data_IF_257646585010
#
_entry.id   IF_257646585010
#
_cell.length_a   1.000
_cell.length_b   1.000
_cell.length_c   1.000
_cell.angle_alpha   90.00
_cell.angle_beta   90.00
_cell.angle_gamma   90.00
#
_symmetry.space_group_name_H-M   'P 1'
#
loop_
_entity.id
_entity.type
_entity.pdbx_description
1 polymer ?
#
# COMPACT_ATOMS: atom_id res chain seq x y z
N UNK A 1 -29.15 15.61 5.02
CA UNK A 1 -28.90 16.27 4.19
C UNK A 1 -27.41 15.70 3.53
N UNK A 2 -26.58 14.94 3.06
CA UNK A 2 -25.03 14.65 2.53
C UNK A 2 -24.79 15.12 1.75
N UNK A 3 -23.21 15.45 1.65
CA UNK A 3 -22.34 16.33 0.88
C UNK A 3 -21.78 15.46 0.36
N UNK A 4 -20.99 15.57 -0.94
CA UNK A 4 -20.09 15.46 -1.69
C UNK A 4 -19.06 16.05 -1.54
N UNK A 5 -17.70 15.37 -1.04
CA UNK A 5 -16.40 16.23 -1.05
C UNK A 5 -15.18 15.54 -2.26
N UNK A 6 -14.44 16.21 -2.60
CA UNK A 6 -13.36 16.03 -3.55
C UNK A 6 -12.54 14.83 -2.32
N UNK A 7 -11.32 14.70 -2.87
CA UNK A 7 -10.03 14.15 -2.07
C UNK A 7 -9.43 14.92 -1.26
N UNK A 8 -9.12 16.34 -2.01
CA UNK A 8 -8.44 17.37 -1.02
C UNK A 8 -9.66 17.39 0.32
N UNK A 9 -10.81 17.88 -0.34
CA UNK A 9 -11.62 18.30 0.97
C UNK A 9 -11.88 17.53 1.88
N UNK A 10 -11.74 16.30 1.66
CA UNK A 10 -11.83 15.09 2.74
C UNK A 10 -10.57 14.75 3.03
N UNK A 11 -9.47 14.67 2.82
CA UNK A 11 -7.94 15.37 3.36
C UNK A 11 -8.36 15.88 4.69
N UNK A 12 -8.78 17.53 4.29
CA UNK A 12 -8.75 18.60 5.37
C UNK A 12 -9.93 17.94 6.38
N UNK A 13 -10.95 17.56 6.01
CA UNK A 13 -11.84 17.09 7.25
C UNK A 13 -11.41 16.12 7.82
N UNK A 14 -10.45 15.06 7.77
CA UNK A 14 -10.01 14.00 8.18
C UNK A 14 -8.89 14.46 9.20
N UNK A 15 -7.92 15.59 8.51
CA UNK A 15 -7.08 16.55 9.93
C UNK A 15 -7.72 17.27 10.60
N UNK A 16 -8.81 18.10 10.45
CA UNK A 16 -9.44 19.03 11.33
C UNK A 16 -10.27 18.62 12.05
N UNK A 17 -11.05 17.59 11.86
CA UNK A 17 -11.83 16.85 12.48
C UNK A 17 -12.45 15.58 12.83
N UNK A 18 -11.48 14.93 12.74
CA UNK A 18 -11.78 13.63 13.38
C UNK A 18 -12.69 13.26 12.78
N UNK A 19 -13.20 12.70 11.32
CA UNK A 19 -14.72 12.12 11.07
C UNK A 19 -14.61 10.31 11.47
N UNK A 20 -15.86 9.84 11.52
CA UNK A 20 -16.11 8.71 11.46
C UNK A 20 -15.76 8.53 10.03
N UNK A 21 -15.17 7.16 9.85
CA UNK A 21 -14.66 6.79 8.74
C UNK A 21 -15.38 5.33 8.17
N UNK A 22 -16.57 5.26 7.09
CA UNK A 22 -16.93 4.19 6.65
C UNK A 22 -17.07 3.36 5.20
N UNK A 23 -16.22 2.18 5.37
CA UNK A 23 -15.68 2.03 3.84
C UNK A 23 -16.61 0.88 3.85
N UNK A 24 -17.66 1.04 2.49
CA UNK A 24 -18.74 0.40 1.71
C UNK A 24 -18.22 -1.24 0.81
N UNK A 25 -16.44 -1.00 0.78
CA UNK A 25 -16.44 -2.24 -0.08
C UNK A 25 -16.37 -3.09 0.14
N UNK A 26 -15.95 -4.57 -0.57
CA UNK A 26 -15.56 -5.63 0.30
C UNK A 26 -14.59 -5.87 1.32
N UNK A 27 -14.73 -7.02 2.12
CA UNK A 27 -13.45 -7.45 3.19
C UNK A 27 -12.50 -7.78 2.58
N UNK A 28 -12.32 -8.12 1.60
CA UNK A 28 -11.16 -8.13 0.44
C UNK A 28 -10.14 -6.82 0.49
N UNK A 29 -10.81 -5.83 -0.73
CA UNK A 29 -10.54 -4.74 -0.64
C UNK A 29 -10.40 -3.82 0.93
N UNK A 30 -10.99 -4.06 1.72
CA UNK A 30 -10.61 -3.16 3.21
C UNK A 30 -9.13 -3.83 3.96
N UNK A 31 -9.11 -5.20 3.54
CA UNK A 31 -7.87 -5.91 3.78
C UNK A 31 -6.58 -5.76 2.98
N UNK A 32 -6.26 -5.12 1.60
CA UNK A 32 -5.92 -5.15 1.20
C UNK A 32 -5.45 -3.45 1.28
N UNK A 33 -6.06 -2.52 2.22
CA UNK A 33 -5.48 -1.26 2.43
C UNK A 33 -6.67 -0.64 2.20
N UNK A 34 -7.11 0.28 3.06
CA UNK A 34 -8.35 1.27 3.66
C UNK A 34 -8.01 2.57 3.90
N UNK A 35 -8.76 3.45 4.64
CA UNK A 35 -7.93 4.72 5.22
C UNK A 35 -8.45 4.25 6.70
N UNK A 36 -7.27 5.12 7.06
CA UNK A 36 -6.77 4.78 8.23
C UNK A 36 -8.13 4.79 9.42
N UNK A 37 -8.45 3.79 10.45
CA UNK A 37 -9.49 4.17 11.05
C UNK A 37 -10.52 3.74 10.87
N UNK A 38 -10.77 3.79 9.24
CA UNK A 38 -12.14 3.53 8.80
C UNK A 38 -12.43 2.10 9.87
N UNK A 39 -13.82 2.14 9.47
CA UNK A 39 -15.11 0.68 10.10
C UNK A 39 -15.27 0.86 8.63
N UNK A 40 -15.07 -1.04 8.73
CA UNK A 40 -15.85 -1.94 7.14
C UNK A 40 -17.51 -1.64 7.61
N UNK A 41 -18.26 -1.51 6.40
CA UNK A 41 -19.55 -1.38 6.70
C UNK A 41 -20.33 -2.83 6.48
N UNK A 42 -19.76 -3.97 5.87
CA UNK A 42 -20.25 -4.74 5.00
C UNK A 42 -20.55 -5.88 6.09
N UNK A 43 -20.13 -5.48 7.53
CA UNK A 43 -20.33 -6.19 8.83
C UNK A 43 -20.97 -5.51 9.99
N UNK A 44 -21.19 -4.37 9.09
CA UNK A 44 -22.59 -3.66 10.40
C UNK A 44 -23.97 -3.69 9.54
N UNK A 45 -24.74 -3.37 10.67
CA UNK A 45 -26.61 -3.29 10.65
C UNK A 45 -26.29 -2.00 10.87
N UNK A 46 -26.73 -0.76 9.81
CA UNK A 46 -27.27 0.41 9.50
C UNK A 46 -27.68 0.74 11.05
N UNK A 47 -29.23 0.08 11.26
CA UNK A 47 -30.09 0.61 12.62
C UNK A 47 -29.37 0.43 13.51
N UNK A 48 -28.15 -0.61 13.85
CA UNK A 48 -27.62 -1.11 15.04
C UNK A 48 -26.67 0.28 14.89
N UNK A 49 -25.96 0.54 14.03
CA UNK A 49 -25.06 1.65 13.91
C UNK A 49 -25.33 2.92 14.22
N UNK A 50 -26.38 3.38 14.12
CA UNK A 50 -27.74 4.14 14.84
C UNK A 50 -27.44 4.69 16.17
N UNK A 51 -27.48 3.26 16.96
CA UNK A 51 -27.56 3.27 18.42
C UNK A 51 -26.06 3.64 18.83
N UNK A 52 -25.17 2.98 18.41
CA UNK A 52 -23.67 2.79 18.41
C UNK A 52 -22.61 4.17 17.91
N UNK A 53 -22.86 4.38 17.44
CA UNK A 53 -21.99 5.56 16.65
C UNK A 53 -22.27 7.35 16.92
N UNK A 54 -21.08 8.07 17.27
CA UNK A 54 -21.68 9.56 17.81
C UNK A 54 -22.19 10.18 16.47
N UNK A 55 -22.84 10.92 17.41
CA UNK A 55 -23.83 12.03 15.93
C UNK A 55 -23.27 13.45 16.03
N UNK A 56 -22.05 13.76 17.10
CA UNK A 56 -21.38 15.15 17.20
C UNK A 56 -20.37 15.04 16.03
N UNK A 57 -19.88 13.90 15.68
CA UNK A 57 -18.48 13.76 14.55
C UNK A 57 -18.97 13.56 13.13
N UNK A 58 -18.29 14.39 12.74
CA UNK A 58 -18.81 14.09 10.80
C UNK A 58 -18.79 13.00 10.28
N UNK A 59 -19.00 12.21 9.68
CA UNK A 59 -19.36 10.77 8.91
C UNK A 59 -18.66 11.07 7.32
N UNK A 60 -17.89 10.10 6.98
CA UNK A 60 -17.42 10.38 5.56
C UNK A 60 -17.10 8.68 5.39
N UNK A 61 -18.50 8.63 4.20
CA UNK A 61 -18.22 6.98 3.45
C UNK A 61 -18.36 6.69 2.04
N UNK A 62 -17.04 6.03 1.83
CA UNK A 62 -16.73 6.04 0.22
C UNK A 62 -16.91 4.60 -0.20
N UNK A 63 -16.33 4.27 -1.27
CA UNK A 63 -17.04 3.15 -1.99
C UNK A 63 -15.32 2.81 -2.98
N UNK A 64 -15.50 1.99 -3.60
CA UNK A 64 -14.38 1.87 -4.40
C UNK A 64 -14.29 2.97 -6.20
N UNK A 65 -15.36 3.70 -6.30
CA UNK A 65 -15.49 4.21 -7.18
C UNK A 65 -16.79 4.45 -7.31
N UNK A 66 -16.64 5.48 -8.37
CA UNK A 66 -18.32 6.06 -8.69
C UNK A 66 -19.56 6.51 -7.48
N UNK A 67 -20.92 6.17 -7.36
CA UNK A 67 -21.81 6.58 -6.70
C UNK A 67 -22.49 6.01 -5.78
N UNK A 68 -21.90 4.72 -5.14
CA UNK A 68 -22.49 3.79 -4.23
C UNK A 68 -22.09 4.21 -2.89
N UNK A 69 -21.18 5.32 -2.19
CA UNK A 69 -21.00 5.50 -1.24
C UNK A 69 -21.91 6.63 -1.38
N UNK A 70 -22.79 7.29 -1.94
CA UNK A 70 -23.65 8.05 -1.78
C UNK A 70 -25.52 7.69 -1.33
N UNK A 71 -25.42 6.12 -2.05
CA UNK A 71 -26.97 6.13 -1.59
C UNK A 71 -26.64 5.67 0.22
N UNK A 72 -25.55 5.43 0.67
CA UNK A 72 -24.91 5.01 2.22
C UNK A 72 -25.04 6.32 2.97
N UNK A 73 -24.72 7.19 2.22
CA UNK A 73 -24.20 8.80 3.02
C UNK A 73 -25.63 9.51 3.16
N UNK A 74 -26.52 9.07 1.82
CA UNK A 74 -28.05 9.43 2.36
C UNK A 74 -28.86 8.33 3.14
N UNK A 75 -28.86 7.23 3.31
CA UNK A 75 -29.04 6.51 4.09
C UNK A 75 -28.83 7.13 5.78
N UNK A 76 -27.66 7.41 6.25
CA UNK A 76 -27.02 8.09 7.29
C UNK A 76 -27.80 9.14 7.55
N UNK A 77 -27.57 10.19 6.54
CA UNK A 77 -28.28 11.45 6.88
C UNK A 77 -29.69 11.46 7.20
N UNK A 78 -30.83 10.81 6.56
CA UNK A 78 -32.06 10.30 7.24
C UNK A 78 -32.03 9.66 8.17
N UNK A 79 -31.39 8.89 8.65
CA UNK A 79 -30.94 8.15 9.83
C UNK A 79 -30.75 9.18 11.16
N UNK A 80 -30.30 10.50 10.69
CA UNK A 80 -30.41 12.04 11.53
C UNK A 80 -28.49 12.34 11.92
N UNK A 81 -27.77 11.39 10.87
CA UNK A 81 -26.38 12.33 11.02
C UNK A 81 -26.29 13.60 10.90
N UNK A 82 -25.82 14.37 11.63
CA UNK A 82 -25.74 16.01 11.17
C UNK A 82 -24.97 16.23 10.02
N UNK A 83 -23.74 15.30 9.81
CA UNK A 83 -22.70 16.00 8.87
C UNK A 83 -22.31 14.61 8.25
N UNK A 84 -22.74 14.43 7.30
CA UNK A 84 -22.48 13.25 6.21
C UNK A 84 -21.68 13.58 4.87
N UNK A 85 -20.70 12.86 5.12
CA UNK A 85 -19.98 13.52 3.43
C UNK A 85 -19.67 12.08 2.43
N UNK A 86 -19.78 12.25 1.30
CA UNK A 86 -19.90 11.38 0.62
C UNK A 86 -18.28 11.44 -0.35
N UNK A 87 -17.52 10.26 -0.16
CA UNK A 87 -15.95 10.87 -0.99
C UNK A 87 -16.25 10.50 -2.70
N UNK A 88 -15.93 11.59 -3.38
CA UNK A 88 -16.32 11.70 -5.01
C UNK A 88 -14.94 10.77 -5.37
N UNK A 89 -15.72 9.82 -6.08
CA UNK A 89 -14.41 9.18 -6.83
C UNK A 89 -13.56 8.10 -6.24
N UNK A 90 -14.35 7.80 -5.03
CA UNK A 90 -14.34 6.46 -3.93
C UNK A 90 -12.57 6.74 -3.50
N UNK A 91 -12.50 5.34 -2.96
CA UNK A 91 -10.86 4.98 -2.24
C UNK A 91 -9.88 4.76 -3.70
N UNK A 92 -10.16 4.97 -4.89
CA UNK A 92 -9.10 4.66 -6.10
C UNK A 92 -9.16 6.18 -6.20
N UNK A 93 -10.02 7.36 -6.01
CA UNK A 93 -9.66 8.51 -6.51
C UNK A 93 -8.93 9.12 -5.74
N UNK A 94 -8.67 8.52 -4.39
CA UNK A 94 -8.06 8.79 -2.74
C UNK A 94 -6.80 8.15 -3.31
N UNK A 95 -5.90 7.20 -3.87
CA UNK A 95 -5.42 6.47 -4.00
C UNK A 95 -4.18 7.40 -5.44
N UNK A 96 -4.97 6.94 -6.19
CA UNK A 96 -4.84 8.37 -7.13
C UNK A 96 -4.15 9.29 -6.69
N UNK A 97 -4.97 10.26 -5.95
CA UNK A 97 -4.62 11.79 -5.28
C UNK A 97 -3.57 11.41 -4.17
N UNK A 98 -3.18 10.72 -3.53
CA UNK A 98 -2.05 9.93 -2.38
C UNK A 98 -0.90 9.77 -3.75
N UNK A 99 -1.21 9.26 -4.30
CA UNK A 99 0.23 9.46 -5.62
C UNK A 99 0.39 10.79 -6.24
N UNK A 100 -0.06 11.89 -6.11
CA UNK A 100 0.36 13.31 -6.65
C UNK A 100 0.25 14.04 -5.11
N UNK A 101 -0.26 13.01 -3.97
CA UNK A 101 0.79 13.82 -2.77
C UNK A 101 1.67 13.40 -2.28
N UNK A 102 2.65 13.18 -3.28
CA UNK A 102 4.00 12.85 -2.74
C UNK A 102 4.25 14.17 -2.01
N UNK A 103 5.42 14.00 -0.73
CA UNK A 103 5.84 15.20 -0.52
C UNK A 103 6.08 16.33 -0.94
N UNK A 104 6.05 17.44 -0.59
CA UNK A 104 6.62 18.43 -1.21
C UNK A 104 7.98 18.72 -1.82
N UNK A 105 8.73 18.87 -2.67
CA UNK A 105 10.03 18.98 -3.26
C UNK A 105 11.08 18.89 -1.38
N UNK A 106 10.51 20.18 -0.70
CA UNK A 106 11.29 20.23 0.49
C UNK A 106 11.51 19.00 1.33
N UNK A 107 10.49 18.16 1.67
CA UNK A 107 10.82 17.35 2.53
C UNK A 107 11.87 15.84 1.98
N UNK A 108 11.46 15.69 0.55
CA UNK A 108 12.15 15.28 0.14
C UNK A 108 13.78 15.13 -0.26
N UNK A 109 14.45 16.35 -0.36
CA UNK A 109 15.42 17.58 -0.46
C UNK A 109 16.31 17.46 0.94
N UNK A 110 15.35 17.42 2.31
CA UNK A 110 15.97 17.59 3.38
C UNK A 110 16.28 15.99 3.58
N UNK A 111 15.69 15.05 3.59
CA UNK A 111 15.93 13.40 3.84
C UNK A 111 16.98 13.40 3.21
N UNK A 112 17.29 13.85 1.88
CA UNK A 112 18.42 13.01 1.43
C UNK A 112 19.54 14.05 1.59
N UNK A 113 19.58 15.42 1.91
CA UNK A 113 20.70 16.03 2.63
C UNK A 113 20.88 15.13 4.09
N UNK A 114 19.71 15.02 4.47
CA UNK A 114 20.36 14.18 5.85
C UNK A 114 20.99 13.02 5.78
N UNK A 115 20.75 11.88 4.54
CA UNK A 115 21.01 10.79 3.89
C UNK A 115 22.94 11.02 3.48
N UNK A 116 23.48 12.08 3.06
CA UNK A 116 24.44 12.42 2.35
C UNK A 116 24.24 12.39 0.80
N UNK A 117 23.05 12.32 0.55
CA UNK A 117 22.62 12.42 -1.13
C UNK A 117 22.47 13.89 -1.52
N UNK A 118 22.82 14.28 -2.40
CA UNK A 118 22.46 15.69 -3.58
C UNK A 118 21.24 15.55 -3.69
N UNK A 119 20.50 16.67 -3.30
CA UNK A 119 19.12 17.11 -3.83
C UNK A 119 18.90 17.16 -4.79
N UNK A 120 17.82 16.69 -6.06
CA UNK A 120 18.06 16.78 -7.52
C UNK A 120 18.94 15.67 -8.07
N UNK A 121 19.33 15.48 -7.64
CA UNK A 121 20.44 13.99 -8.38
C UNK A 121 19.81 12.52 -7.61
N UNK A 122 18.35 11.93 -7.91
CA UNK A 122 17.78 11.20 -7.31
C UNK A 122 18.87 9.70 -7.45
N UNK A 123 19.47 9.57 -8.59
CA UNK A 123 21.05 8.76 -9.26
C UNK A 123 21.44 8.35 -8.61
N UNK A 124 22.15 9.61 -8.08
CA UNK A 124 23.56 9.87 -7.28
C UNK A 124 23.60 8.90 -5.86
N UNK A 125 24.41 7.99 -5.74
CA UNK A 125 24.74 7.54 -4.95
C UNK A 125 25.44 8.20 -3.82
N UNK A 126 24.98 7.53 -2.47
CA UNK A 126 25.70 8.71 -1.18
C UNK A 126 25.63 7.50 -0.49
N UNK A 127 27.02 7.31 0.17
CA UNK A 127 27.83 6.36 1.46
C UNK A 127 27.46 5.18 0.73
N UNK A 128 27.57 5.33 -0.16
CA UNK A 128 28.24 4.11 -0.94
C UNK A 128 26.52 2.86 -0.82
N UNK A 129 25.36 3.65 -1.05
CA UNK A 129 24.19 2.61 -1.19
C UNK A 129 23.47 4.15 -2.52
N UNK A 130 22.18 3.48 -3.10
CA UNK A 130 21.32 4.83 -3.58
C UNK A 130 19.96 5.03 -3.15
N UNK A 131 19.94 6.60 -3.11
CA UNK A 131 18.78 7.24 -2.20
C UNK A 131 17.37 5.97 -2.72
N UNK A 132 17.21 5.33 -3.43
CA UNK A 132 16.14 4.31 -3.15
C UNK A 132 16.49 3.40 -2.73
N UNK A 133 17.72 2.41 -2.49
CA UNK A 133 17.55 1.48 -2.03
C UNK A 133 17.32 1.76 -0.26
N UNK A 134 18.02 2.87 -0.20
CA UNK A 134 18.01 3.73 1.02
C UNK A 134 16.43 3.32 1.88
N UNK A 135 15.64 4.30 0.92
CA UNK A 135 14.50 4.88 1.30
C UNK A 135 13.90 3.52 1.50
N UNK A 136 13.95 2.88 0.87
CA UNK A 136 13.21 1.29 0.78
C UNK A 136 14.22 0.56 2.00
N UNK A 137 14.84 0.40 2.42
CA UNK A 137 15.29 -0.13 3.66
C UNK A 137 14.68 0.48 4.65
N UNK A 138 14.27 1.82 4.94
CA UNK A 138 13.90 2.43 5.80
C UNK A 138 12.52 2.16 6.13
N UNK A 139 11.48 1.59 5.07
CA UNK A 139 10.05 1.38 4.97
C UNK A 139 9.75 2.81 4.91
N UNK A 140 10.16 3.68 3.95
CA UNK A 140 9.25 5.10 3.74
C UNK A 140 8.90 5.61 2.41
N UNK A 141 7.81 4.91 2.15
CA UNK A 141 6.70 5.02 1.01
C UNK A 141 6.88 6.27 0.38
N UNK A 142 6.90 6.90 1.19
CA UNK A 142 6.45 8.31 0.98
C UNK A 142 8.14 9.30 0.15
N UNK A 143 8.87 8.70 0.53
CA UNK A 143 10.41 9.11 0.17
C UNK A 143 10.61 8.11 -1.32
N UNK A 144 10.29 7.00 -1.61
CA UNK A 144 9.87 6.02 -2.95
C UNK A 144 9.21 6.59 -3.62
N UNK A 145 8.09 7.16 -3.55
CA UNK A 145 6.82 7.74 -4.15
C UNK A 145 7.51 9.00 -5.02
N UNK A 146 8.27 9.81 -3.67
CA UNK A 146 8.65 10.77 -4.01
C UNK A 146 10.10 10.78 -4.97
N UNK A 147 10.71 9.93 -4.86
CA UNK A 147 12.11 9.30 -5.79
C UNK A 147 12.22 9.19 -7.05
N UNK A 148 10.60 8.23 -7.31
CA UNK A 148 10.18 7.49 -8.49
C UNK A 148 9.55 8.97 -9.50
N UNK A 149 8.91 9.97 -8.67
CA UNK A 149 8.48 10.81 -9.61
C UNK A 149 8.85 11.81 -9.90
N UNK A 150 10.47 11.90 -9.01
CA UNK A 150 11.84 12.43 -9.98
C UNK A 150 12.68 12.08 -10.60
N UNK A 151 12.27 10.47 -10.98
CA UNK A 151 13.30 9.89 -12.12
C UNK A 151 14.03 9.04 -11.46
N UNK A 152 14.22 8.27 -10.30
CA UNK A 152 14.81 7.34 -9.49
C UNK A 152 14.85 6.35 -10.35
N UNK A 153 16.43 5.92 -10.84
CA UNK A 153 16.32 4.70 -11.19
C UNK A 153 16.14 3.34 -11.06
N UNK A 154 15.02 2.78 -11.03
CA UNK A 154 14.36 1.39 -10.32
C UNK A 154 14.97 0.38 -10.38
N UNK A 155 16.01 0.48 -11.76
CA UNK A 155 17.09 -0.87 -11.88
C UNK A 155 18.03 -1.01 -10.80
N UNK A 156 18.30 -0.11 -10.00
CA UNK A 156 19.62 0.04 -9.19
C UNK A 156 19.16 -1.33 -7.98
N UNK A 157 20.88 -1.88 -7.55
CA UNK A 157 20.86 -2.71 -6.83
C UNK A 157 21.79 -2.31 -5.48
N UNK A 158 21.71 -2.98 -4.63
CA UNK A 158 22.83 -3.01 -3.38
C UNK A 158 23.77 -3.62 -3.80
N UNK A 159 25.04 -3.14 -2.88
CA UNK A 159 26.45 -4.25 -2.98
C UNK A 159 26.25 -5.84 -3.03
N UNK A 160 24.98 -6.24 -2.56
CA UNK A 160 24.52 -7.80 -2.63
C UNK A 160 23.91 -7.73 -3.86
N UNK A 161 23.73 -7.26 -4.63
CA UNK A 161 23.19 -7.57 -5.97
C UNK A 161 20.79 -7.57 -5.46
N UNK A 162 20.78 -7.22 -4.45
CA UNK A 162 19.02 -7.20 -4.33
C UNK A 162 18.77 -5.59 -4.73
N UNK A 163 17.58 -6.01 -5.50
CA UNK A 163 16.71 -4.16 -5.90
C UNK A 163 16.30 -3.70 -4.65
N UNK A 164 15.63 -2.43 -5.36
CA UNK A 164 14.33 -2.08 -4.39
C UNK A 164 13.35 -2.87 -3.54
N UNK A 165 12.57 -3.93 -4.64
CA UNK A 165 11.51 -4.65 -4.13
C UNK A 165 12.04 -5.36 -3.04
N UNK A 166 13.35 -6.00 -3.14
CA UNK A 166 14.03 -6.96 -1.93
C UNK A 166 14.42 -6.04 -0.68
N UNK A 167 14.82 -4.38 -0.89
CA UNK A 167 15.05 -3.50 0.07
C UNK A 167 13.61 -3.62 1.06
N UNK A 168 12.76 -2.87 0.19
CA UNK A 168 11.48 -3.24 0.87
C UNK A 168 10.67 -4.60 1.48
N UNK A 169 11.45 -5.52 1.18
CA UNK A 169 10.50 -6.42 1.96
C UNK A 169 11.20 -6.87 2.86
N UNK A 170 12.38 -6.50 2.96
CA UNK A 170 13.70 -6.17 4.14
C UNK A 170 13.07 -6.01 5.19
N UNK A 171 12.43 -4.22 5.00
CA UNK A 171 11.80 -3.76 6.00
C UNK A 171 10.64 -4.30 6.91
N UNK A 172 10.29 -4.98 5.80
CA UNK A 172 8.98 -5.62 6.42
C UNK A 172 7.38 -4.63 5.93
N UNK A 173 7.73 -2.80 6.18
CA UNK A 173 7.18 -1.93 5.29
C UNK A 173 6.03 -2.51 4.28
N UNK A 174 4.85 -2.61 4.18
CA UNK A 174 3.41 -3.49 3.24
C UNK A 174 3.36 -2.14 2.39
N UNK A 175 3.24 -0.84 3.24
CA UNK A 175 3.01 0.07 1.73
C UNK A 175 4.01 0.54 1.60
N UNK A 176 5.51 0.63 1.53
CA UNK A 176 6.45 0.76 0.82
C UNK A 176 6.68 -0.29 -0.05
N UNK A 177 6.43 -1.21 0.38
CA UNK A 177 6.14 -2.81 -0.98
C UNK A 177 5.08 -2.56 -1.94
N UNK A 178 4.37 -1.66 -1.30
CA UNK A 178 3.47 -1.27 -2.74
C UNK A 178 3.86 -0.45 -3.29
N UNK A 179 4.48 0.16 -2.71
CA UNK A 179 4.56 1.43 -3.55
C UNK A 179 5.69 1.13 -4.76
N UNK A 180 6.69 0.33 -4.14
CA UNK A 180 7.51 0.22 -4.98
C UNK A 180 7.24 -0.61 -6.41
N UNK A 181 6.12 -1.75 -5.94
CA UNK A 181 5.37 -2.15 -7.32
C UNK A 181 4.59 -1.24 -7.81
N UNK A 182 3.90 -0.66 -7.15
CA UNK A 182 3.42 0.43 -7.71
C UNK A 182 4.07 1.46 -8.71
N UNK A 183 5.25 1.35 -8.58
CA UNK A 183 6.62 2.28 -9.49
C UNK A 183 6.69 1.32 -10.53
N UNK A 184 6.09 0.43 -10.94
CA UNK A 184 6.31 -0.42 -11.90
C UNK A 184 8.14 -1.43 -11.71
N UNK A 185 8.44 -1.79 -10.46
CA UNK A 185 9.39 -2.77 -10.01
C UNK A 185 9.04 -4.24 -10.77
N UNK A 186 9.81 -4.88 -11.63
CA UNK A 186 9.42 -6.48 -11.73
C UNK A 186 9.65 -7.04 -10.28
N UNK A 187 8.22 -7.80 -9.86
CA UNK A 187 8.24 -8.69 -8.85
C UNK A 187 8.97 -9.64 -8.82
N UNK A 188 9.66 -9.89 -10.18
CA UNK A 188 10.21 -11.68 -10.64
C UNK A 188 11.57 -11.62 -10.74
N UNK A 189 12.17 -10.29 -10.27
CA UNK A 189 13.79 -10.05 -10.49
C UNK A 189 14.44 -10.55 -9.76
N UNK A 190 15.19 -11.60 -10.19
CA UNK A 190 16.11 -12.46 -9.39
C UNK A 190 17.86 -11.32 -9.14
N UNK A 191 17.63 -11.82 -8.17
CA UNK A 191 19.30 -11.20 -7.48
C UNK A 191 20.81 -11.99 -7.95
N UNK A 192 21.71 -12.15 -7.59
CA UNK A 192 22.39 -13.16 -8.42
C UNK A 192 22.90 -14.43 -7.29
N UNK A 193 22.11 -14.96 -6.86
CA UNK A 193 22.36 -15.93 -6.35
C UNK A 193 20.78 -17.11 -6.69
N UNK A 194 19.97 -16.04 -8.07
CA UNK A 194 19.05 -16.61 -8.44
C UNK A 194 17.74 -16.43 -7.49
N UNK A 195 17.42 -15.96 -6.39
CA UNK A 195 16.34 -15.41 -5.78
C UNK A 195 15.71 -14.40 -5.77
N UNK A 196 14.39 -14.80 -5.88
CA UNK A 196 13.77 -13.05 -5.65
C UNK A 196 12.75 -12.63 -4.81
N UNK A 197 12.99 -11.44 -4.63
CA UNK A 197 11.91 -11.19 -3.10
C UNK A 197 10.80 -12.06 -2.17
N UNK A 198 10.58 -12.37 -3.11
CA UNK A 198 8.91 -13.44 -2.67
C UNK A 198 9.51 -15.01 -2.13
N UNK A 199 10.96 -15.08 -2.44
CA UNK A 199 11.54 -16.60 -1.73
C UNK A 199 12.28 -15.30 -0.66
N UNK A 200 12.93 -14.23 -0.44
CA UNK A 200 13.67 -14.05 0.94
C UNK A 200 11.66 -13.77 1.84
N UNK A 201 10.96 -13.31 1.38
CA UNK A 201 9.71 -13.10 2.47
C UNK A 201 9.07 -14.27 2.95
N UNK A 202 9.58 -15.49 2.13
CA UNK A 202 8.58 -16.45 2.60
C UNK A 202 9.73 -17.16 3.19
N UNK A 203 10.74 -17.12 3.31
CA UNK A 203 12.31 -17.77 3.78
C UNK A 203 12.68 -16.81 5.38
N UNK A 204 12.04 -15.40 5.61
CA UNK A 204 12.18 -14.56 6.81
C UNK A 204 10.94 -14.72 7.40
N UNK A 205 9.89 -15.27 7.29
CA UNK A 205 8.33 -15.19 7.90
C UNK A 205 7.56 -14.52 7.80
N UNK A 206 8.13 -13.22 6.73
CA UNK A 206 7.36 -11.97 6.57
C UNK A 206 5.56 -12.49 5.84
N UNK A 207 4.71 -13.24 6.52
CA UNK A 207 3.59 -13.60 5.62
C UNK A 207 2.71 -12.70 4.86
N UNK A 208 2.51 -11.99 5.69
CA UNK A 208 1.87 -10.24 4.75
C UNK A 208 2.73 -9.53 3.33
N UNK A 209 3.85 -9.44 3.70
CA UNK A 209 4.55 -9.22 2.52
C UNK A 209 4.92 -10.61 1.42
N UNK A 210 4.70 -11.84 1.64
CA UNK A 210 4.51 -13.15 0.85
C UNK A 210 3.08 -12.83 0.38
N UNK A 211 1.41 -12.54 1.01
CA UNK A 211 0.86 -11.79 0.81
C UNK A 211 0.47 -11.11 -0.46
N UNK A 212 1.02 -10.31 0.12
CA UNK A 212 1.07 -9.01 -0.75
C UNK A 212 1.82 -9.11 -2.14
N UNK A 213 2.75 -9.83 -2.31
CA UNK A 213 3.65 -9.79 -3.53
C UNK A 213 3.18 -10.77 -4.38
N UNK A 214 2.39 -11.98 -4.02
CA UNK A 214 1.55 -12.99 -4.64
C UNK A 214 0.02 -11.83 -5.29
N UNK A 215 -0.41 -11.15 -4.58
CA UNK A 215 -1.45 -10.24 -4.89
C UNK A 215 -0.89 -9.47 -6.22
N UNK A 216 0.10 -9.31 -6.28
CA UNK A 216 0.80 -8.57 -6.92
C UNK A 216 1.20 -9.13 -7.67
N UNK A 217 0.88 -10.48 -8.76
CA UNK A 217 1.22 -11.31 -9.63
C UNK A 217 2.52 -11.43 -9.62
N UNK A 218 3.45 -11.70 -7.90
CA UNK A 218 5.13 -12.37 -8.37
C UNK A 218 4.69 -13.78 -8.16
N UNK A 219 5.81 -14.59 -9.12
CA UNK A 219 5.45 -16.01 -9.36
C UNK A 219 6.26 -16.91 -8.60
N UNK A 220 5.38 -17.96 -7.81
CA UNK A 220 6.15 -18.54 -6.67
C UNK A 220 6.88 -20.17 -7.13
N UNK A 221 6.80 -19.78 -8.05
CA UNK A 221 7.69 -21.46 -9.08
C UNK A 221 8.96 -20.91 -9.24
N UNK A 222 9.49 -19.62 -9.39
CA UNK A 222 10.90 -19.35 -9.79
C UNK A 222 11.81 -19.69 -8.71
N UNK A 223 12.72 -20.55 -9.12
CA UNK A 223 13.97 -21.15 -8.38
C UNK A 223 15.41 -20.51 -8.76
N UNK A 224 15.59 -20.42 -7.14
CA UNK A 224 17.24 -19.97 -6.96
C UNK A 224 18.10 -20.77 -7.50
N UNK A 225 19.16 -20.71 -7.60
CA UNK A 225 20.39 -21.01 -8.25
C UNK A 225 20.79 -22.81 -7.54
N UNK A 226 20.60 -22.66 -6.25
CA UNK A 226 20.26 -23.69 -5.34
C UNK A 226 19.00 -24.96 -5.92
N UNK A 227 17.96 -24.32 -6.86
CA UNK A 227 16.94 -25.13 -7.34
C UNK A 227 16.00 -25.27 -5.69
N UNK A 228 15.78 -24.10 -5.16
CA UNK A 228 14.56 -24.18 -4.12
C UNK A 228 13.69 -23.23 -4.51
N UNK A 229 12.55 -22.95 -4.63
CA UNK A 229 11.53 -22.33 -4.30
C UNK A 229 10.92 -21.24 -3.12
N UNK A 230 10.22 -20.57 -3.35
CA UNK A 230 9.76 -20.09 -2.36
C UNK A 230 8.74 -20.80 -1.28
N UNK A 231 8.23 -22.47 -1.98
CA UNK A 231 7.43 -23.02 -1.19
C UNK A 231 9.12 -23.65 -0.20
N UNK A 232 9.55 -24.38 -1.16
CA UNK A 232 10.99 -25.23 -0.37
C UNK A 232 11.37 -24.43 0.78
N UNK A 233 11.36 -23.10 0.75
CA UNK A 233 12.10 -22.30 1.86
C UNK A 233 10.91 -21.70 3.07
N UNK A 234 9.86 -21.86 2.53
CA UNK A 234 8.48 -21.02 3.76
C UNK A 234 8.83 -21.49 5.03
N UNK A 235 8.94 -20.41 5.68
CA UNK A 235 9.38 -20.55 7.31
C UNK A 235 8.01 -20.92 8.39
N UNK A 236 7.00 -20.84 7.80
CA UNK A 236 5.71 -21.50 8.38
C UNK A 236 4.59 -21.83 7.26
N UNK A 237 3.74 -22.73 8.08
CA UNK A 237 2.90 -23.47 7.54
C UNK A 237 1.77 -22.40 6.93
N UNK A 238 1.67 -21.29 7.77
CA UNK A 238 0.71 -20.04 7.00
C UNK A 238 0.78 -19.86 5.23
N UNK A 239 3.00 -19.17 5.54
CA UNK A 239 2.99 -19.13 4.10
C UNK A 239 3.21 -20.03 3.29
N UNK A 240 3.75 -21.19 3.59
CA UNK A 240 3.98 -22.11 2.90
C UNK A 240 1.90 -22.94 2.11
N UNK A 241 0.92 -22.27 2.61
CA UNK A 241 -0.88 -22.72 2.14
C UNK A 241 -0.83 -21.24 1.33
N UNK A 242 -0.17 -20.11 1.21
CA UNK A 242 -0.34 -19.04 0.90
C UNK A 242 -0.03 -19.42 -0.77
N UNK A 243 1.35 -19.60 -0.38
CA UNK A 243 2.69 -20.25 -1.89
C UNK A 243 1.83 -21.16 -2.81
N UNK A 244 0.83 -22.58 -1.95
CA UNK A 244 0.45 -23.56 -3.08
C UNK A 244 -0.50 -23.44 -3.67
N UNK A 245 -1.63 -21.57 -2.39
CA UNK A 245 -2.57 -21.66 -3.31
C UNK A 245 -2.54 -20.99 -4.34
N UNK A 246 -0.95 -19.96 -4.15
CA UNK A 246 -1.37 -19.64 -5.77
C UNK A 246 -0.83 -20.03 -7.21
N UNK A 247 0.10 -21.39 -6.54
CA UNK A 247 0.71 -21.93 -7.69
C UNK A 247 -0.24 -22.62 -8.00
N UNK A 248 -1.13 -23.23 -7.88
CA UNK A 248 -2.70 -24.10 -8.03
C UNK A 248 -3.44 -23.18 -8.83
N UNK A 249 -3.43 -21.92 -8.46
CA UNK A 249 -4.17 -20.86 -9.55
C UNK A 249 -3.58 -20.72 -10.89
N UNK A 250 -2.41 -20.86 -11.12
CA UNK A 250 -1.78 -20.44 -12.50
C UNK A 250 -2.14 -21.91 -13.21
N UNK A 251 -1.62 -23.21 -12.78
CA UNK A 251 -1.91 -24.07 -13.29
C UNK A 251 -3.33 -24.79 -13.68
N UNK A 252 -4.40 -23.65 -13.98
CA UNK A 252 -5.66 -23.46 -14.09
C UNK A 252 -5.86 -22.42 -15.01
N UNK A 253 -5.15 -21.64 -15.59
CA UNK A 253 -4.92 -20.42 -16.38
C UNK A 253 -4.62 -20.80 -18.06
#
# INVERSE_FOLDING_TARGET
MYRRISTREARELIATREPLLLDIRDASAYRSGHLPGALLFSDLDPLALRRVLPRDKPLLVYCYHGIASQDIARLFADLGFGEVYSLDGGFEAWHADTAHVGMTAAPLADWLREHGFEPGEPNRQGGGTWPLIKACQQGRADIVEALAAAGADLTVTDAYGNDALWAACYSGDLTTVAAVLDAGVDPDRRNPSGATALVFAASSGRTEVVSLLLDRGADPGIRTDDDFTAMDLAANLEILHLLRRAQRRESHA
#
